data_IF_543113571628
#
_entry.id   IF_543113571628
#
_cell.length_a   1.000
_cell.length_b   1.000
_cell.length_c   1.000
_cell.angle_alpha   90.00
_cell.angle_beta   90.00
_cell.angle_gamma   90.00
#
_symmetry.space_group_name_H-M   'P 1'
#
loop_
_entity.id
_entity.type
_entity.pdbx_description
1 polymer ?
#
# COMPACT_ATOMS: atom_id res chain seq x y z
N UNK A 1 -21.80 26.74 42.55
CA UNK A 1 -21.20 27.04 41.28
C UNK A 1 -21.12 25.76 40.59
N UNK A 2 -21.68 25.52 39.24
CA UNK A 2 -21.31 25.12 37.70
C UNK A 2 -20.21 24.97 37.78
N UNK A 3 -20.05 23.28 37.15
CA UNK A 3 -18.34 23.07 36.76
C UNK A 3 -18.25 23.98 35.42
N UNK A 4 -17.01 24.29 35.21
CA UNK A 4 -16.72 25.03 33.52
C UNK A 4 -16.37 24.17 32.48
N UNK A 5 -17.12 23.88 31.46
CA UNK A 5 -16.97 23.15 30.51
C UNK A 5 -15.37 23.33 30.41
N UNK A 6 -14.41 22.21 30.20
CA UNK A 6 -13.28 21.90 29.36
C UNK A 6 -13.67 22.25 28.29
N UNK A 7 -12.47 22.98 27.36
CA UNK A 7 -12.52 23.36 26.17
C UNK A 7 -11.97 22.41 25.11
N UNK A 8 -12.58 21.93 24.21
CA UNK A 8 -12.40 20.80 23.36
C UNK A 8 -11.36 21.42 22.50
N UNK A 9 -10.15 20.86 22.79
CA UNK A 9 -9.11 21.27 22.32
C UNK A 9 -9.46 20.72 20.80
N UNK A 10 -9.27 21.33 19.67
CA UNK A 10 -9.30 21.47 18.50
C UNK A 10 -7.94 20.70 18.13
N UNK A 11 -8.11 18.97 17.78
CA UNK A 11 -7.20 18.28 16.62
C UNK A 11 -6.96 18.54 15.87
N UNK A 12 -5.30 18.93 15.71
CA UNK A 12 -4.87 19.37 14.06
C UNK A 12 -5.31 18.95 13.45
N UNK A 13 -5.84 19.57 12.25
CA UNK A 13 -6.12 19.19 10.99
C UNK A 13 -5.63 17.70 10.37
N UNK A 14 -6.02 16.79 9.81
CA UNK A 14 -5.26 15.61 9.33
C UNK A 14 -4.54 15.91 8.17
N UNK A 15 -3.17 16.13 7.30
CA UNK A 15 -3.10 17.08 6.10
C UNK A 15 -3.11 15.91 4.66
N UNK A 16 -3.31 16.62 4.19
CA UNK A 16 -3.60 15.73 2.58
C UNK A 16 -2.19 14.83 2.70
N UNK A 17 -1.66 14.55 2.63
CA UNK A 17 -0.41 13.79 2.66
C UNK A 17 -0.82 12.50 3.93
N UNK A 18 -1.56 12.55 5.05
CA UNK A 18 -1.24 11.47 5.86
C UNK A 18 -2.87 11.14 5.38
N UNK A 19 -3.87 11.34 3.79
CA UNK A 19 -4.62 10.70 3.88
C UNK A 19 -3.97 9.44 2.43
N UNK A 20 -3.17 9.67 1.83
CA UNK A 20 -2.69 9.00 0.76
C UNK A 20 -1.52 7.93 1.22
N UNK A 21 -1.96 6.62 1.62
CA UNK A 21 -1.00 5.50 2.19
C UNK A 21 -0.81 4.29 1.84
N UNK A 22 0.50 3.74 1.53
CA UNK A 22 0.89 2.97 0.65
C UNK A 22 1.56 1.77 2.37
N UNK A 23 1.44 0.40 2.56
CA UNK A 23 1.80 -0.19 3.48
C UNK A 23 1.55 -1.67 3.32
N UNK A 24 2.47 -2.33 3.16
CA UNK A 24 2.92 -4.01 3.34
C UNK A 24 2.19 -4.42 4.54
N UNK A 25 1.40 -5.76 4.63
CA UNK A 25 1.17 -6.17 5.67
C UNK A 25 1.25 -8.26 5.47
N UNK A 26 1.70 -8.70 6.19
CA UNK A 26 1.34 -9.50 6.14
C UNK A 26 -0.02 -10.17 7.31
N UNK A 27 -0.51 -10.94 6.48
CA UNK A 27 -2.22 -11.28 7.88
C UNK A 27 -2.18 -12.57 7.60
N UNK A 28 -2.31 -13.03 9.24
CA UNK A 28 -2.04 -14.43 9.32
C UNK A 28 -3.95 -14.70 9.11
N UNK A 29 -3.93 -15.60 7.91
CA UNK A 29 -5.43 -15.75 7.93
C UNK A 29 -5.67 -17.46 8.57
N UNK A 30 -4.81 -18.08 9.18
CA UNK A 30 -4.86 -19.54 9.86
C UNK A 30 -5.62 -19.21 11.38
N UNK A 31 -5.31 -17.78 12.01
CA UNK A 31 -6.03 -17.35 13.11
C UNK A 31 -7.76 -17.12 13.13
N UNK A 32 -8.10 -16.62 11.93
CA UNK A 32 -9.21 -16.09 11.59
C UNK A 32 -9.74 -17.51 10.72
N UNK A 33 -9.54 -18.65 10.18
CA UNK A 33 -9.99 -19.64 9.89
C UNK A 33 -10.55 -21.19 10.65
N UNK A 34 -10.00 -21.06 11.84
CA UNK A 34 -9.85 -21.86 12.65
C UNK A 34 -11.07 -21.99 13.39
N UNK A 35 -11.41 -23.50 13.32
CA UNK A 35 -12.83 -23.92 13.65
C UNK A 35 -14.07 -23.64 12.56
N UNK A 36 -13.30 -23.02 11.67
CA UNK A 36 -14.85 -22.88 9.91
C UNK A 36 -14.86 -23.93 9.50
N UNK A 37 -16.11 -24.56 9.58
CA UNK A 37 -16.43 -25.53 7.80
C UNK A 37 -15.49 -25.41 6.72
N UNK A 38 -15.24 -26.40 6.17
CA UNK A 38 -14.67 -26.36 4.97
C UNK A 38 -15.13 -25.86 3.71
N UNK A 39 -16.26 -26.21 3.48
CA UNK A 39 -16.89 -25.13 2.27
C UNK A 39 -16.84 -23.75 2.26
N UNK A 40 -16.56 -23.00 3.77
CA UNK A 40 -16.68 -21.10 4.47
C UNK A 40 -15.12 -20.71 4.51
N UNK A 41 -14.37 -21.44 4.09
CA UNK A 41 -12.71 -21.21 4.50
C UNK A 41 -12.51 -19.95 3.49
N UNK A 42 -12.24 -20.18 2.40
CA UNK A 42 -11.80 -18.94 1.48
C UNK A 42 -12.66 -18.31 1.42
N UNK A 43 -13.82 -17.94 1.15
CA UNK A 43 -15.18 -16.88 1.16
C UNK A 43 -14.92 -16.49 2.76
N UNK A 44 -14.83 -16.91 3.67
CA UNK A 44 -14.30 -16.00 4.78
C UNK A 44 -13.30 -15.80 5.44
N UNK A 45 -12.22 -16.17 4.76
CA UNK A 45 -10.94 -15.38 4.70
C UNK A 45 -10.35 -13.96 3.66
N UNK A 46 -11.90 -14.38 2.45
CA UNK A 46 -11.83 -12.77 1.49
C UNK A 46 -12.61 -11.85 2.07
N UNK A 47 -13.60 -12.12 3.13
CA UNK A 47 -14.30 -11.82 4.51
C UNK A 47 -13.32 -11.11 5.08
N UNK A 48 -12.65 -11.55 5.82
CA UNK A 48 -11.32 -11.28 6.91
C UNK A 48 -10.71 -10.47 6.36
N UNK A 49 -10.01 -10.66 4.98
CA UNK A 49 -9.20 -9.71 4.66
C UNK A 49 -9.57 -8.10 4.15
N UNK A 50 -10.76 -8.11 3.59
CA UNK A 50 -11.79 -7.16 3.81
C UNK A 50 -11.82 -6.23 5.15
N UNK A 51 -11.98 -7.01 6.24
CA UNK A 51 -12.14 -6.41 7.36
C UNK A 51 -10.61 -5.57 7.85
N UNK A 52 -9.41 -6.65 7.88
CA UNK A 52 -8.35 -6.10 7.82
C UNK A 52 -8.49 -4.61 7.27
N UNK A 53 -7.94 -4.66 5.95
CA UNK A 53 -8.19 -3.45 5.23
C UNK A 53 -8.99 -2.25 5.84
N UNK A 54 -10.23 -2.85 5.81
CA UNK A 54 -11.43 -1.48 6.85
C UNK A 54 -11.09 -1.21 8.28
N UNK A 55 -9.61 -1.92 9.02
CA UNK A 55 -9.57 -1.64 10.16
C UNK A 55 -7.95 -0.85 9.90
N UNK A 56 -7.08 -1.59 9.42
CA UNK A 56 -6.33 -0.90 9.33
C UNK A 56 -6.02 0.76 8.46
N UNK A 57 -7.04 0.88 7.23
CA UNK A 57 -7.14 1.85 6.56
C UNK A 57 -7.82 2.93 6.98
N UNK A 58 -9.29 2.25 7.91
CA UNK A 58 -9.90 3.27 8.19
C UNK A 58 -10.87 3.63 6.93
N UNK A 59 -11.24 3.26 5.81
CA UNK A 59 -11.83 3.46 4.82
C UNK A 59 -12.82 2.30 4.47
N UNK A 60 -14.68 2.85 4.48
CA UNK A 60 -15.61 1.92 3.92
C UNK A 60 -15.30 1.16 2.78
N UNK A 61 -15.08 1.58 1.70
CA UNK A 61 -14.51 1.21 0.18
C UNK A 61 -13.16 0.28 0.21
N UNK A 62 -13.27 -0.84 -0.16
CA UNK A 62 -12.33 -1.86 -0.53
C UNK A 62 -12.43 -2.57 -1.36
N UNK A 63 -11.48 -2.25 -2.38
CA UNK A 63 -11.21 -2.95 -3.30
C UNK A 63 -10.44 -3.86 -3.49
N UNK A 64 -10.72 -5.62 -3.84
CA UNK A 64 -9.58 -6.67 -3.77
C UNK A 64 -9.03 -6.87 -5.14
N UNK A 65 -8.24 -7.10 -5.35
CA UNK A 65 -7.56 -6.92 -6.77
C UNK A 65 -7.66 -8.67 -7.20
N UNK A 66 -7.87 -9.23 -8.24
CA UNK A 66 -8.09 -10.19 -8.95
C UNK A 66 -6.60 -11.11 -8.55
N UNK A 67 -5.68 -10.60 -8.61
CA UNK A 67 -4.56 -11.86 -8.31
C UNK A 67 -4.24 -12.27 -7.18
N UNK A 68 -5.03 -11.60 -5.88
CA UNK A 68 -5.06 -11.71 -4.74
C UNK A 68 -6.53 -12.85 -4.69
N UNK A 69 -7.42 -12.28 -5.28
CA UNK A 69 -8.25 -13.49 -5.23
C UNK A 69 -7.88 -14.72 -5.87
N UNK A 70 -6.95 -14.99 -6.80
CA UNK A 70 -6.57 -15.71 -7.05
C UNK A 70 -5.54 -16.72 -6.64
N UNK A 71 -4.65 -16.08 -5.93
CA UNK A 71 -3.54 -16.52 -4.64
C UNK A 71 -4.69 -17.19 -3.56
N UNK A 72 -5.18 -16.84 -2.87
CA UNK A 72 -6.48 -17.59 -2.02
C UNK A 72 -7.19 -18.33 -2.49
N UNK A 73 -7.57 -18.56 -3.88
CA UNK A 73 -7.99 -19.72 -4.23
C UNK A 73 -7.47 -21.05 -4.84
N UNK A 74 -6.03 -20.52 -5.05
CA UNK A 74 -5.34 -21.17 -5.73
C UNK A 74 -4.83 -22.43 -5.67
N UNK A 75 -5.33 -22.82 -3.74
CA UNK A 75 -5.06 -24.37 -3.55
C UNK A 75 -6.71 -24.81 -3.47
N UNK A 76 -7.84 -24.11 -3.88
CA UNK A 76 -8.96 -24.31 -3.55
C UNK A 76 -9.99 -23.83 -2.31
N UNK A 77 -11.23 -24.30 -2.41
CA UNK A 77 -11.83 -23.89 -1.13
C UNK A 77 -11.37 -24.11 0.40
N UNK A 78 -10.79 -25.49 0.47
CA UNK A 78 -10.53 -26.03 1.94
C UNK A 78 -9.45 -25.38 2.22
N UNK A 79 -8.23 -25.26 1.39
CA UNK A 79 -6.49 -25.24 1.47
C UNK A 79 -6.57 -23.78 1.13
N UNK A 80 -6.72 -22.67 2.14
CA UNK A 80 -6.22 -21.45 2.03
C UNK A 80 -4.86 -21.23 3.07
N UNK A 81 -3.87 -20.30 1.80
CA UNK A 81 -2.78 -20.15 2.94
C UNK A 81 -3.09 -19.74 4.17
N UNK A 82 -2.04 -20.01 4.85
CA UNK A 82 -2.03 -20.03 6.24
C UNK A 82 -1.30 -18.46 6.77
N UNK A 83 -0.98 -18.19 5.51
CA UNK A 83 -0.57 -16.45 5.50
C UNK A 83 -0.18 -15.91 4.41
N UNK A 84 -0.70 -14.76 4.32
CA UNK A 84 -1.03 -13.71 2.85
C UNK A 84 0.16 -12.73 2.99
N UNK A 85 0.89 -11.80 2.51
CA UNK A 85 1.25 -10.48 2.46
C UNK A 85 0.59 -9.44 0.75
N UNK A 86 0.10 -8.77 1.61
CA UNK A 86 -0.42 -7.95 1.08
C UNK A 86 -0.33 -6.33 0.84
N UNK A 87 -0.04 -5.91 -0.07
CA UNK A 87 -0.23 -4.36 -0.41
C UNK A 87 -1.49 -3.78 0.19
N UNK A 88 -1.42 -3.16 0.81
CA UNK A 88 -2.62 -1.68 1.14
C UNK A 88 -2.18 -0.63 0.87
N UNK A 89 -3.40 -0.32 -0.22
CA UNK A 89 -2.79 1.48 -1.00
C UNK A 89 -4.27 1.92 -0.51
N UNK A 90 -4.21 3.29 -0.01
CA UNK A 90 -5.56 3.86 -0.15
C UNK A 90 -5.00 5.12 -0.70
N UNK A 91 -5.99 5.62 -1.68
CA UNK A 91 -5.88 6.24 -2.87
C UNK A 91 -7.06 7.20 -2.83
N UNK A 92 -7.09 7.99 -3.43
CA UNK A 92 -7.92 9.14 -3.54
C UNK A 92 -9.22 9.04 -4.79
N UNK A 93 -10.57 9.02 -4.97
CA UNK A 93 -11.11 8.28 -6.02
C UNK A 93 -10.99 9.77 -6.90
N UNK A 94 -11.40 9.70 -8.11
CA UNK A 94 -11.26 10.38 -9.10
C UNK A 94 -12.50 10.65 -9.88
N UNK A 95 -13.45 9.84 -9.42
CA UNK A 95 -14.73 9.71 -9.88
C UNK A 95 -15.65 10.74 -8.97
N UNK A 96 -16.65 11.44 -9.09
CA UNK A 96 -17.38 12.81 -8.49
C UNK A 96 -18.62 11.73 -8.06
N UNK A 97 -18.83 10.88 -8.57
CA UNK A 97 -20.64 10.11 -8.24
C UNK A 97 -20.38 8.96 -6.93
N UNK A 98 -19.22 8.72 -6.42
CA UNK A 98 -18.94 7.96 -5.58
C UNK A 98 -19.34 8.66 -3.91
N UNK A 99 -19.74 8.23 -3.22
CA UNK A 99 -20.12 8.88 -1.85
C UNK A 99 -18.78 9.38 -0.99
N UNK A 100 -17.83 8.21 -1.34
CA UNK A 100 -16.58 8.11 -0.18
C UNK A 100 -15.18 8.82 -1.41
N UNK A 101 -14.75 9.70 -0.87
CA UNK A 101 -13.36 9.77 -1.64
C UNK A 101 -12.19 9.53 -1.34
N UNK A 102 -12.02 8.29 -0.85
CA UNK A 102 -11.45 7.45 -0.38
C UNK A 102 -11.28 6.33 -0.93
N UNK A 103 -10.76 5.31 -1.43
CA UNK A 103 -10.91 3.66 -1.57
C UNK A 103 -9.43 3.09 -1.06
N UNK A 104 -9.63 2.10 -0.90
CA UNK A 104 -8.55 0.98 -0.28
C UNK A 104 -8.27 0.09 -1.48
N UNK A 105 -7.27 -0.29 -2.19
CA UNK A 105 -6.97 -1.26 -3.14
C UNK A 105 -5.90 -2.02 -2.11
N UNK A 106 -6.36 -3.42 -2.62
CA UNK A 106 -5.38 -4.39 -2.44
C UNK A 106 -5.23 -5.76 -3.20
N UNK A 107 -3.53 -5.07 -3.03
CA UNK A 107 -2.86 -6.17 -3.76
C UNK A 107 -2.14 -7.04 -3.52
N UNK A 108 -2.26 -8.45 -4.10
CA UNK A 108 -1.10 -9.76 -4.11
C UNK A 108 0.37 -9.22 -4.00
N UNK A 109 1.05 -9.27 -2.98
CA UNK A 109 2.50 -9.38 -2.97
C UNK A 109 2.96 -10.66 -2.73
N UNK A 110 3.81 -11.49 -3.96
CA UNK A 110 4.22 -12.76 -3.94
C UNK A 110 5.69 -13.04 -2.95
N UNK A 111 5.55 -13.67 -1.97
CA UNK A 111 6.91 -13.70 -0.95
C UNK A 111 7.25 -15.16 -0.86
N UNK A 112 8.66 -15.42 -0.78
CA UNK A 112 9.24 -16.26 -1.20
C UNK A 112 9.34 -17.00 0.61
N UNK A 113 9.27 -16.29 1.26
CA UNK A 113 9.57 -17.01 2.54
C UNK A 113 8.85 -15.87 3.83
N UNK A 114 7.91 -16.09 4.79
CA UNK A 114 7.27 -15.64 5.73
C UNK A 114 7.96 -15.66 7.30
N UNK A 115 9.49 -15.99 7.45
CA UNK A 115 9.87 -16.13 8.82
C UNK A 115 10.68 -15.04 8.87
N UNK A 116 10.63 -14.03 9.81
CA UNK A 116 10.81 -12.57 10.27
C UNK A 116 11.01 -11.77 9.42
N UNK A 117 9.50 -11.88 8.55
CA UNK A 117 8.39 -10.47 8.40
C UNK A 117 8.03 -9.64 9.62
N UNK A 118 9.03 -9.18 10.37
CA UNK A 118 8.25 -7.77 11.37
C UNK A 118 7.06 -7.32 10.25
N UNK A 119 6.37 -6.33 10.86
CA UNK A 119 5.06 -5.31 9.78
C UNK A 119 5.88 -4.43 9.53
N UNK A 120 7.01 -4.68 8.11
CA UNK A 120 7.81 -3.48 8.05
C UNK A 120 6.94 -2.62 7.43
N UNK A 121 6.49 -1.25 8.55
CA UNK A 121 5.84 0.03 8.12
C UNK A 121 6.91 0.21 7.17
N UNK A 122 7.17 -0.07 6.01
CA UNK A 122 7.34 0.11 4.75
C UNK A 122 6.09 2.31 5.15
N UNK A 123 6.29 2.89 5.43
CA UNK A 123 5.91 4.62 5.32
C UNK A 123 6.40 4.58 4.04
N UNK A 124 7.05 4.26 2.76
CA UNK A 124 6.99 4.72 1.63
C UNK A 124 5.49 5.15 1.57
N UNK A 125 6.05 7.11 1.57
CA UNK A 125 5.19 7.88 1.14
C UNK A 125 5.83 7.68 -0.48
N UNK A 126 4.48 7.67 -1.23
CA UNK A 126 5.07 7.74 -2.44
C UNK A 126 5.98 8.69 -3.11
N UNK A 127 5.96 9.87 -2.57
CA UNK A 127 7.09 10.95 -2.52
C UNK A 127 8.00 11.37 -2.77
N UNK A 128 8.62 9.82 -1.98
CA UNK A 128 9.94 9.87 -1.68
C UNK A 128 10.49 8.66 -2.97
N UNK A 129 10.07 7.95 -3.30
CA UNK A 129 9.89 7.13 -4.33
C UNK A 129 10.41 7.84 -5.60
N UNK A 130 9.16 8.68 -5.76
CA UNK A 130 9.37 9.69 -7.16
C UNK A 130 10.28 10.87 -7.06
N UNK A 131 10.52 11.06 -5.93
CA UNK A 131 11.71 12.09 -5.71
C UNK A 131 12.71 11.86 -6.04
N UNK A 132 13.08 10.54 -5.71
CA UNK A 132 14.26 9.87 -5.88
C UNK A 132 14.06 9.14 -7.11
N UNK A 133 13.53 9.26 -7.52
CA UNK A 133 13.23 8.81 -9.26
C UNK A 133 13.98 10.04 -10.22
N UNK A 134 12.96 10.92 -9.72
CA UNK A 134 13.27 12.26 -10.06
C UNK A 134 14.41 13.08 -10.45
N UNK A 135 15.27 12.69 -8.82
CA UNK A 135 16.51 13.04 -8.47
C UNK A 135 17.59 12.30 -9.29
N UNK A 136 17.36 10.91 -9.44
CA UNK A 136 18.26 10.22 -10.07
C UNK A 136 18.37 10.51 -11.91
N UNK A 137 17.17 10.78 -12.16
CA UNK A 137 16.49 11.28 -13.64
C UNK A 137 17.58 12.55 -13.93
N UNK A 138 17.47 13.70 -13.02
CA UNK A 138 18.39 14.86 -12.82
C UNK A 138 19.45 15.07 -13.00
N UNK A 139 20.46 13.80 -11.70
CA UNK A 139 21.36 13.54 -11.76
C UNK A 139 22.03 12.78 -13.10
N UNK A 140 21.16 12.06 -13.60
CA UNK A 140 21.80 11.35 -14.92
C UNK A 140 21.74 12.52 -16.09
N UNK A 141 21.03 13.11 -16.14
CA UNK A 141 21.03 14.06 -17.07
C UNK A 141 21.90 14.81 -16.96
N UNK A 142 22.19 15.46 -15.76
CA UNK A 142 23.26 16.38 -15.66
C UNK A 142 24.79 15.67 -15.93
N UNK A 143 25.03 14.27 -15.13
CA UNK A 143 26.15 13.93 -15.40
C UNK A 143 26.65 13.61 -17.23
N UNK A 144 25.38 13.06 -17.83
CA UNK A 144 25.39 13.20 -19.30
C UNK A 144 25.85 14.53 -20.19
N UNK A 145 25.02 15.80 -19.56
CA UNK A 145 25.37 17.15 -19.91
C UNK A 145 26.50 17.09 -19.77
N UNK A 146 27.80 17.21 -18.90
CA UNK A 146 28.85 17.04 -18.30
C UNK A 146 30.27 16.24 -18.91
N UNK A 147 30.07 14.78 -19.34
CA UNK A 147 30.28 14.14 -20.27
C UNK A 147 30.03 14.38 -21.74
N UNK A 148 29.34 15.44 -22.33
CA UNK A 148 28.83 15.41 -23.60
C UNK A 148 29.89 17.66 -24.06
N UNK A 149 30.10 17.54 -22.58
CA UNK A 149 31.12 18.69 -23.17
C UNK A 149 32.72 18.65 -23.16
N UNK A 150 32.95 17.91 -22.79
CA UNK A 150 34.29 17.08 -23.26
C UNK A 150 35.48 16.63 -24.23
N UNK A 151 34.31 16.83 -25.52
CA UNK A 151 35.08 16.86 -26.97
C UNK A 151 35.13 17.77 -27.86
N UNK A 152 35.68 18.97 -26.93
CA UNK A 152 35.84 20.22 -27.96
C UNK A 152 37.59 20.39 -28.14
N UNK A 153 38.43 19.72 -28.58
CA UNK A 153 39.66 19.79 -28.69
C UNK A 153 39.69 20.30 -29.98
N UNK A 154 39.90 21.83 -30.49
CA UNK A 154 40.53 21.94 -31.88
C UNK A 154 41.45 21.50 -32.34
N UNK A 155 41.68 19.82 -33.23
CA UNK A 155 42.26 19.75 -33.75
C UNK A 155 42.85 21.13 -35.12
N UNK A 156 43.37 21.76 -34.90
CA UNK A 156 44.15 22.59 -36.37
C UNK A 156 44.75 21.28 -37.01
N UNK A 157 44.34 22.03 -38.12
CA UNK A 157 44.52 21.01 -39.83
C UNK A 157 45.78 21.82 -39.66
N UNK A 158 46.71 20.49 -41.06
CA UNK A 158 48.06 20.55 -41.15
C UNK A 158 49.32 21.21 -41.19
#
# INVERSE_FOLDING_TARGET
MAPAKKGVEKKKGHSAINEVVTQEDTINIHKHIRGLGFKKRAPRALKEIRKFAMKEMGTPDVRIDTRLNKALWAKGIRNVPYCICVGLSRNRNEDEDSPNKLYTLVTYMPVTTFKNLQSMWLRTNQIKLENCQKNYQLIFFFLCFMLTNEEVSPRLPA
#
